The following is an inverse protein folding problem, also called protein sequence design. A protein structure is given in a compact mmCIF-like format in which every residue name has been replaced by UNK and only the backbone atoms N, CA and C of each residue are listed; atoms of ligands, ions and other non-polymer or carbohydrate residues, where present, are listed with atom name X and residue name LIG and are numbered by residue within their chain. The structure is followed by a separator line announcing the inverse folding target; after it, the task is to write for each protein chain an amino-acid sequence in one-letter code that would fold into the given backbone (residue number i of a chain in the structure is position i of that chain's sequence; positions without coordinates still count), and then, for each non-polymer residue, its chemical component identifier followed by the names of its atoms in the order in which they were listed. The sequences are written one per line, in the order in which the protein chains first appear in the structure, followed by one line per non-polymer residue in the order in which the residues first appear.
data_IF_002780111961
#
_entry.id   IF_002780111961
#
_cell.length_a   1.000
_cell.length_b   1.000
_cell.length_c   1.000
_cell.angle_alpha   90.00
_cell.angle_beta   90.00
_cell.angle_gamma   90.00
#
_symmetry.space_group_name_H-M   'P 1'
#
loop_
_entity.id
_entity.type
_entity.pdbx_description
1 polymer ?
#
# COMPACT_ATOMS: atom_id res chain seq x y z
N UNK A 1 43.19 -7.63 -3.19
CA UNK A 1 43.00 -6.66 -3.45
C UNK A 1 42.45 -6.52 -5.05
N UNK A 2 41.44 -6.73 -5.03
CA UNK A 2 40.29 -6.37 -6.35
C UNK A 2 40.88 -4.95 -7.17
N UNK A 3 41.17 -4.36 -7.10
CA UNK A 3 41.65 -3.20 -8.21
C UNK A 3 40.84 -2.97 -8.95
N UNK A 4 40.12 -2.09 -10.34
CA UNK A 4 39.98 -2.32 -11.49
C UNK A 4 41.04 -2.64 -12.10
N UNK A 5 41.60 -3.72 -13.22
CA UNK A 5 42.49 -3.72 -13.80
C UNK A 5 42.29 -3.29 -15.01
N UNK A 6 42.37 -2.11 -15.73
CA UNK A 6 41.88 -1.09 -16.93
C UNK A 6 42.57 -1.90 -18.17
N UNK A 7 43.73 -2.59 -18.18
CA UNK A 7 44.34 -3.19 -18.87
C UNK A 7 43.97 -4.45 -19.26
N UNK A 8 43.13 -5.27 -18.45
CA UNK A 8 43.01 -6.53 -18.32
C UNK A 8 41.27 -7.08 -19.44
N UNK A 9 41.96 -7.91 -20.27
CA UNK A 9 40.47 -8.46 -21.48
C UNK A 9 39.87 -9.05 -20.37
N UNK A 10 38.84 -8.79 -20.97
CA UNK A 10 37.59 -9.70 -20.24
C UNK A 10 37.53 -11.43 -20.67
N UNK A 11 37.78 -10.99 -22.07
CA UNK A 11 38.03 -12.66 -22.89
C UNK A 11 39.12 -13.71 -21.90
N UNK A 12 40.52 -12.73 -21.75
CA UNK A 12 41.10 -13.75 -20.86
C UNK A 12 40.70 -14.11 -19.49
N UNK A 13 41.38 -15.41 -18.96
CA UNK A 13 40.78 -16.48 -17.71
C UNK A 13 40.96 -15.02 -16.77
N UNK A 14 41.94 -14.81 -16.45
CA UNK A 14 42.82 -13.95 -15.17
C UNK A 14 42.50 -12.67 -15.44
N UNK A 15 41.90 -12.22 -16.15
CA UNK A 15 41.25 -10.67 -16.81
C UNK A 15 39.60 -10.75 -15.98
N UNK A 16 39.41 -11.98 -16.58
CA UNK A 16 37.58 -12.04 -16.15
C UNK A 16 37.48 -12.53 -14.56
N UNK A 17 38.65 -13.26 -14.38
CA UNK A 17 37.80 -13.35 -12.53
C UNK A 17 38.68 -12.07 -11.97
N UNK A 18 39.35 -11.25 -12.30
CA UNK A 18 39.17 -10.04 -11.97
C UNK A 18 38.37 -9.49 -11.36
N UNK A 19 37.71 -8.98 -12.59
CA UNK A 19 36.47 -8.21 -12.75
C UNK A 19 35.50 -8.84 -12.30
N UNK A 20 34.99 -10.01 -12.01
CA UNK A 20 34.00 -11.09 -11.01
C UNK A 20 34.25 -10.55 -10.00
N UNK A 21 35.55 -10.39 -9.24
CA UNK A 21 35.93 -9.85 -7.90
C UNK A 21 35.16 -8.91 -7.67
N UNK A 22 36.03 -7.96 -8.94
CA UNK A 22 35.42 -5.83 -8.81
C UNK A 22 33.84 -6.03 -8.19
N UNK A 23 32.97 -6.89 -9.77
CA UNK A 23 31.96 -6.67 -9.37
C UNK A 23 31.44 -6.80 -7.61
N UNK A 24 31.88 -8.02 -7.23
CA UNK A 24 31.52 -8.67 -6.27
C UNK A 24 31.78 -7.97 -4.98
N UNK A 25 32.63 -7.25 -5.28
CA UNK A 25 33.34 -5.77 -4.09
C UNK A 25 32.37 -4.72 -4.21
N UNK A 26 32.12 -4.13 -5.23
CA UNK A 26 31.06 -3.22 -6.11
C UNK A 26 29.85 -3.52 -5.13
N UNK A 27 29.15 -4.97 -5.11
CA UNK A 27 27.95 -5.29 -4.83
C UNK A 27 27.75 -5.55 -3.22
N UNK A 28 29.08 -5.99 -2.77
CA UNK A 28 29.14 -5.59 -0.74
C UNK A 28 29.16 -4.64 -0.72
N UNK A 29 30.05 -3.36 -1.20
CA UNK A 29 30.14 -1.89 -0.76
C UNK A 29 28.12 -1.13 -0.97
N UNK A 30 27.68 -1.42 -2.08
CA UNK A 30 26.63 -1.42 -1.68
C UNK A 30 25.45 -2.03 -0.94
N UNK A 31 25.45 -3.27 -0.16
CA UNK A 31 25.01 -3.85 0.33
C UNK A 31 25.72 -3.33 2.33
N UNK A 32 26.35 -2.61 2.58
CA UNK A 32 27.09 -2.63 3.38
C UNK A 32 26.58 -1.16 3.75
N UNK A 33 26.41 -0.41 2.85
CA UNK A 33 25.91 1.29 3.05
C UNK A 33 24.46 0.96 2.79
N UNK A 34 23.64 0.22 2.30
CA UNK A 34 21.83 -0.77 2.71
C UNK A 34 21.99 -0.38 4.14
N UNK A 35 22.39 -1.29 4.83
CA UNK A 35 22.65 -2.25 6.06
C UNK A 35 22.69 -1.34 6.89
N UNK A 36 23.85 -0.55 7.09
CA UNK A 36 23.96 0.52 8.05
C UNK A 36 23.02 1.90 8.01
N UNK A 37 22.06 1.90 6.62
CA UNK A 37 21.09 2.98 6.74
C UNK A 37 19.62 2.81 7.25
N UNK A 38 19.54 1.11 6.91
CA UNK A 38 18.51 -0.10 7.16
C UNK A 38 18.57 -0.22 8.73
N UNK A 39 19.29 0.12 9.57
CA UNK A 39 19.05 0.10 11.27
C UNK A 39 18.68 0.73 11.46
N UNK A 40 17.65 -0.07 12.61
CA UNK A 40 16.50 0.86 13.15
C UNK A 40 16.63 2.21 13.53
N UNK A 41 17.80 2.76 14.08
CA UNK A 41 17.96 4.16 14.93
C UNK A 41 18.31 4.80 13.61
N UNK A 42 18.78 4.48 12.38
CA UNK A 42 18.77 5.08 11.32
C UNK A 42 17.73 5.59 10.58
N UNK A 43 16.91 4.61 10.21
CA UNK A 43 15.62 4.90 9.30
C UNK A 43 14.44 5.62 10.05
N UNK A 44 14.91 5.64 11.68
CA UNK A 44 13.47 6.50 12.17
C UNK A 44 14.35 7.57 12.41
N UNK A 45 15.11 7.92 12.85
CA UNK A 45 15.84 9.28 12.47
C UNK A 45 16.11 10.17 11.23
N UNK A 46 16.62 9.27 10.46
CA UNK A 46 17.30 10.18 9.40
C UNK A 46 16.11 8.99 8.02
N UNK A 47 14.99 9.46 7.91
CA UNK A 47 14.25 8.77 6.81
C UNK A 47 14.76 8.88 5.55
N UNK A 48 14.91 10.12 5.03
CA UNK A 48 15.41 10.30 3.60
C UNK A 48 16.13 10.07 3.20
N UNK A 49 17.38 10.12 4.13
CA UNK A 49 18.54 9.46 3.87
C UNK A 49 18.20 7.76 3.50
N UNK A 50 18.03 6.94 4.74
CA UNK A 50 17.69 5.54 4.39
C UNK A 50 17.10 5.26 2.93
N UNK A 51 15.57 6.13 2.48
CA UNK A 51 15.45 6.04 1.42
C UNK A 51 15.72 6.20 0.57
N UNK A 52 16.65 7.30 0.16
CA UNK A 52 17.53 7.83 -1.07
C UNK A 52 18.32 6.19 -0.95
N UNK A 53 19.44 5.92 -0.11
CA UNK A 53 20.38 4.86 -0.11
C UNK A 53 19.72 3.54 -0.44
N UNK A 54 19.02 3.18 0.09
CA UNK A 54 18.13 2.01 -0.25
C UNK A 54 17.71 1.65 -2.02
N UNK A 55 17.89 2.86 -2.22
CA UNK A 55 17.98 2.81 -3.86
C UNK A 55 18.75 1.95 -4.87
N UNK A 56 20.02 1.84 -3.86
CA UNK A 56 21.33 1.38 -4.07
C UNK A 56 21.28 -0.44 -4.01
N UNK A 57 19.97 -1.02 -3.65
CA UNK A 57 19.54 -1.84 -4.40
C UNK A 57 19.43 -2.53 -5.54
N UNK A 58 19.29 -1.52 -6.49
CA UNK A 58 19.65 -2.07 -7.81
C UNK A 58 20.34 -1.82 -8.53
N UNK A 59 21.46 -0.91 -7.62
CA UNK A 59 22.67 -0.99 -8.76
C UNK A 59 23.72 -2.48 -7.78
N UNK A 60 23.35 -2.86 -7.17
CA UNK A 60 23.73 -4.28 -6.16
C UNK A 60 23.20 -5.60 -6.73
N UNK A 61 21.76 -5.46 -7.49
CA UNK A 61 21.22 -6.62 -7.75
C UNK A 61 22.35 -6.74 -9.02
N UNK A 62 22.36 -5.74 -9.80
CA UNK A 62 22.81 -5.57 -11.21
C UNK A 62 24.44 -6.13 -10.79
N UNK A 63 25.23 -5.67 -9.88
CA UNK A 63 26.81 -6.54 -9.83
C UNK A 63 26.68 -7.82 -9.34
N UNK A 64 25.98 -7.86 -8.31
CA UNK A 64 25.56 -9.39 -8.21
C UNK A 64 25.45 -10.28 -8.99
N UNK A 65 24.74 -9.84 -10.13
CA UNK A 65 24.16 -10.73 -11.36
C UNK A 65 25.92 -11.05 -12.53
N UNK A 66 26.33 -9.77 -12.47
CA UNK A 66 27.82 -9.67 -12.98
C UNK A 66 29.06 -10.72 -11.98
N UNK A 67 28.86 -10.46 -10.95
CA UNK A 67 30.19 -11.17 -10.49
C UNK A 67 29.56 -12.54 -10.52
N UNK A 68 28.15 -13.21 -10.41
CA UNK A 68 27.69 -14.51 -10.31
C UNK A 68 25.95 -14.36 -11.09
N UNK A 69 26.52 -15.35 -12.16
CA UNK A 69 25.18 -15.29 -12.89
C UNK A 69 24.66 -15.99 -12.64
N UNK A 70 24.77 -17.68 -11.82
CA UNK A 70 24.00 -18.46 -11.52
C UNK A 70 22.81 -17.74 -9.95
N UNK A 71 23.35 -16.77 -9.47
CA UNK A 71 22.38 -15.69 -8.89
C UNK A 71 21.05 -15.27 -9.28
N UNK A 72 20.86 -15.79 -10.99
CA UNK A 72 19.55 -15.75 -11.67
C UNK A 72 18.59 -16.57 -11.02
N UNK A 73 19.09 -17.50 -10.89
CA UNK A 73 17.83 -18.57 -10.52
C UNK A 73 17.14 -18.02 -8.85
N UNK A 74 17.68 -17.59 -8.32
CA UNK A 74 17.25 -16.97 -7.45
C UNK A 74 16.47 -15.68 -7.12
N UNK A 75 16.73 -15.13 -7.91
CA UNK A 75 15.91 -13.49 -8.07
C UNK A 75 15.35 -13.84 -9.05
N UNK A 76 14.95 -14.53 -10.22
CA UNK A 76 14.10 -14.30 -11.01
C UNK A 76 12.67 -14.76 -10.23
N UNK A 77 12.13 -15.67 -9.24
CA UNK A 77 11.24 -15.76 -9.05
C UNK A 77 10.71 -14.95 -7.74
N UNK A 78 11.36 -14.45 -7.58
CA UNK A 78 11.16 -13.16 -6.96
C UNK A 78 10.35 -11.61 -7.55
N UNK A 79 11.24 -11.70 -8.81
CA UNK A 79 11.21 -10.53 -9.50
C UNK A 79 10.25 -10.66 -10.16
N UNK A 80 9.64 -12.02 -11.45
CA UNK A 80 8.32 -12.59 -11.67
C UNK A 80 7.39 -11.92 -10.87
N UNK A 81 6.97 -12.41 -9.34
CA UNK A 81 6.23 -12.20 -8.61
C UNK A 81 5.91 -11.13 -8.17
N UNK A 82 6.44 -10.15 -8.04
CA UNK A 82 7.22 -8.56 -8.44
C UNK A 82 6.25 -8.31 -9.30
N UNK A 83 6.61 -8.21 -10.12
CA UNK A 83 6.17 -8.20 -11.85
C UNK A 83 4.61 -8.66 -11.89
N UNK A 84 4.13 -9.71 -11.68
CA UNK A 84 3.03 -9.99 -11.21
C UNK A 84 2.13 -9.32 -10.41
N UNK A 85 2.64 -9.04 -9.18
CA UNK A 85 2.11 -8.12 -8.12
C UNK A 85 1.85 -6.27 -8.70
N UNK A 86 2.84 -5.93 -9.37
CA UNK A 86 2.31 -4.68 -9.62
C UNK A 86 1.38 -4.47 -11.17
N UNK A 87 1.77 -5.82 -12.06
CA UNK A 87 0.86 -5.76 -13.37
C UNK A 87 -0.94 -5.93 -12.69
N UNK A 88 -1.01 -6.69 -11.77
CA UNK A 88 -1.98 -6.59 -10.97
C UNK A 88 -3.10 -5.56 -10.13
N UNK A 89 -1.72 -4.67 -9.73
CA UNK A 89 -1.98 -3.29 -9.03
C UNK A 89 -2.47 -2.58 -9.68
N UNK A 90 -1.82 -2.70 -10.79
CA UNK A 90 -2.07 -1.47 -11.87
C UNK A 90 -3.24 -1.69 -12.55
N UNK A 91 -3.64 -3.15 -13.43
CA UNK A 91 -4.85 -3.49 -13.57
C UNK A 91 -6.10 -2.87 -12.53
N UNK A 92 -5.96 -3.26 -11.45
CA UNK A 92 -7.35 -2.87 -10.51
C UNK A 92 -7.36 -1.49 -10.42
N UNK A 93 -6.55 -0.60 -10.37
CA UNK A 93 -5.96 0.70 -10.42
C UNK A 93 -6.29 1.32 -11.45
N UNK A 94 -6.50 1.08 -12.66
CA UNK A 94 -6.67 1.36 -13.91
C UNK A 94 -7.60 2.23 -14.57
N UNK A 95 -9.20 1.89 -13.64
CA UNK A 95 -9.99 2.67 -13.88
C UNK A 95 -10.98 4.00 -12.51
N UNK A 96 -11.34 4.85 -13.09
CA UNK A 96 -11.65 6.05 -12.08
C UNK A 96 -13.09 5.59 -11.07
N UNK A 97 -12.89 5.47 -9.63
CA UNK A 97 -14.22 4.49 -8.83
C UNK A 97 -15.08 6.29 -8.91
N UNK A 98 -16.27 5.72 -8.49
CA UNK A 98 -17.35 5.82 -8.97
C UNK A 98 -17.43 6.83 -7.21
N UNK A 99 -17.14 8.51 -6.95
CA UNK A 99 -17.38 9.30 -5.73
C UNK A 99 -19.22 9.07 -5.37
N UNK A 100 -19.36 8.60 -4.26
CA UNK A 100 -20.80 9.08 -3.72
C UNK A 100 -20.46 10.23 -2.90
N UNK A 101 -19.80 10.35 -2.34
CA UNK A 101 -19.35 11.49 -0.99
C UNK A 101 -18.13 11.85 -0.88
N UNK A 102 -17.89 12.81 -0.58
CA UNK A 102 -16.64 13.35 -0.08
C UNK A 102 -16.47 14.83 0.40
N UNK A 103 -16.93 14.58 1.96
CA UNK A 103 -16.84 15.72 3.08
C UNK A 103 -15.92 15.71 4.29
N UNK A 104 -15.71 16.80 4.39
CA UNK A 104 -15.01 17.12 5.75
C UNK A 104 -15.76 16.95 7.18
N UNK A 105 -15.70 16.14 8.05
CA UNK A 105 -16.00 15.62 9.16
C UNK A 105 -15.56 17.18 10.39
N UNK A 106 -14.19 17.01 10.26
CA UNK A 106 -13.03 17.83 11.15
C UNK A 106 -11.92 18.72 10.28
N UNK A 107 -11.71 19.86 10.80
CA UNK A 107 -10.65 20.27 9.68
C UNK A 107 -9.49 19.25 9.30
N UNK A 108 -9.36 18.48 10.11
CA UNK A 108 -8.11 17.41 9.64
C UNK A 108 -8.60 15.95 9.57
N UNK A 109 -10.25 15.56 9.15
CA UNK A 109 -10.99 14.77 9.08
C UNK A 109 -11.37 14.55 8.18
N UNK A 110 -11.42 13.86 6.70
CA UNK A 110 -12.66 13.73 5.58
C UNK A 110 -12.98 12.11 5.48
N UNK A 111 -14.53 12.57 5.21
CA UNK A 111 -14.87 10.87 4.66
C UNK A 111 -15.05 10.95 3.40
N UNK A 112 -14.29 10.20 2.48
CA UNK A 112 -14.78 9.91 1.59
C UNK A 112 -15.28 8.13 1.23
N UNK A 113 -16.57 8.33 0.29
CA UNK A 113 -17.92 6.85 0.36
C UNK A 113 -17.62 6.57 -1.05
N UNK A 114 -17.24 5.93 -1.44
CA UNK A 114 -16.82 5.12 -3.14
C UNK A 114 -17.76 3.87 -3.49
N UNK A 115 -18.79 4.17 -4.31
CA UNK A 115 -19.37 3.16 -4.88
C UNK A 115 -18.99 1.48 -4.92
N UNK A 116 -18.58 0.36 -4.63
CA UNK A 116 -17.70 -0.46 -4.86
C UNK A 116 -18.88 -1.36 -6.15
N UNK A 117 -17.81 -1.89 -7.20
CA UNK A 117 -18.00 -2.33 -8.07
C UNK A 117 -18.49 -3.41 -8.22
N UNK A 118 -19.61 -3.52 -9.46
CA UNK A 118 -20.33 -4.54 -9.30
C UNK A 118 -19.71 -6.37 -9.27
N UNK A 119 -20.59 -7.20 -9.21
CA UNK A 119 -19.61 -8.76 -9.21
C UNK A 119 -18.69 -9.39 -8.04
N UNK A 120 -18.06 -9.97 -8.09
CA UNK A 120 -16.95 -10.26 -7.30
C UNK A 120 -15.80 -9.42 -7.29
N UNK A 121 -15.64 -8.31 -8.14
CA UNK A 121 -14.95 -7.27 -7.98
C UNK A 121 -15.10 -6.52 -6.87
N UNK A 122 -16.01 -6.13 -6.28
CA UNK A 122 -16.97 -5.33 -5.26
C UNK A 122 -16.31 -6.36 -4.02
N UNK A 123 -16.37 -7.41 -3.95
CA UNK A 123 -16.55 -8.25 -2.12
C UNK A 123 -15.49 -7.86 -1.69
N UNK A 124 -15.91 -6.57 -0.88
CA UNK A 124 -15.36 -6.31 0.43
C UNK A 124 -15.48 -7.54 1.50
N UNK A 125 -14.55 -7.33 2.69
CA UNK A 125 -14.49 -8.01 4.06
C UNK A 125 -14.42 -7.04 4.93
N UNK A 126 -14.80 -6.95 6.22
CA UNK A 126 -14.71 -6.08 7.32
C UNK A 126 -13.23 -6.36 7.20
N UNK A 127 -12.49 -5.04 7.82
CA UNK A 127 -10.85 -4.95 8.09
C UNK A 127 -9.86 -5.32 6.93
N UNK A 128 -10.72 -4.97 5.54
CA UNK A 128 -9.77 -4.62 4.55
C UNK A 128 -9.27 -3.30 4.18
N UNK A 129 -8.18 -3.23 3.47
CA UNK A 129 -8.34 -1.73 3.31
C UNK A 129 -7.62 -1.67 1.96
N UNK A 130 -7.74 -0.63 1.34
CA UNK A 130 -7.19 -0.38 -0.75
C UNK A 130 -6.28 0.82 -0.36
N UNK A 131 -5.57 1.01 -1.15
CA UNK A 131 -4.82 2.28 -1.61
C UNK A 131 -5.45 2.89 -3.20
N UNK A 132 -5.31 4.34 -2.47
CA UNK A 132 -6.23 5.66 -3.14
C UNK A 132 -5.20 6.19 -3.71
N UNK A 133 -5.62 6.47 -5.05
CA UNK A 133 -4.64 7.86 -5.80
C UNK A 133 -6.02 8.49 -6.48
N UNK A 134 -5.34 9.94 -6.45
CA UNK A 134 -5.97 11.07 -5.99
C UNK A 134 -5.24 12.39 -7.13
N UNK A 135 -5.20 11.64 -8.30
CA UNK A 135 -4.58 12.11 -9.40
C UNK A 135 -4.07 14.13 -9.31
N UNK A 136 -4.78 14.80 -8.76
CA UNK A 136 -4.92 16.16 -9.00
C UNK A 136 -4.27 16.70 -7.81
N UNK A 137 -3.57 15.54 -6.68
CA UNK A 137 -2.93 15.96 -5.33
C UNK A 137 -1.39 15.25 -6.32
N UNK A 138 -1.39 14.11 -6.22
CA UNK A 138 -0.22 13.41 -6.54
C UNK A 138 -0.43 12.27 -7.73
N UNK A 139 -0.01 12.15 -9.36
CA UNK A 139 -0.45 11.13 -10.06
C UNK A 139 0.28 9.73 -10.17
N UNK A 140 1.25 9.62 -8.89
CA UNK A 140 2.03 8.46 -8.96
C UNK A 140 2.11 7.92 -7.56
N UNK A 141 1.38 8.45 -6.18
CA UNK A 141 1.52 8.26 -5.00
C UNK A 141 -0.13 7.10 -4.89
N UNK A 142 0.39 6.39 -4.33
CA UNK A 142 -0.71 5.49 -3.76
C UNK A 142 -0.62 5.10 -2.46
N UNK A 143 -1.69 5.06 -1.61
CA UNK A 143 -1.79 5.60 0.02
C UNK A 143 -2.76 4.97 0.82
N UNK A 144 -2.43 3.58 1.32
CA UNK A 144 -3.41 2.88 2.16
C UNK A 144 -4.13 3.32 3.41
N UNK A 145 -5.45 2.88 2.87
CA UNK A 145 -6.60 3.13 4.19
C UNK A 145 -7.27 2.08 3.93
N UNK A 146 -7.41 1.83 5.98
CA UNK A 146 -8.50 1.06 5.97
C UNK A 146 -10.28 1.61 5.75
N UNK A 147 -10.86 0.18 5.40
CA UNK A 147 -12.50 0.92 5.17
C UNK A 147 -13.16 0.42 6.60
N UNK A 148 -13.96 1.65 6.49
CA UNK A 148 -14.40 1.75 7.50
C UNK A 148 -15.80 1.40 8.33
N UNK A 149 -16.38 1.25 7.13
CA UNK A 149 -18.13 0.10 6.37
C UNK A 149 -17.70 -0.95 6.47
N UNK A 150 -18.90 -2.08 7.03
CA UNK A 150 -19.52 -3.32 6.98
C UNK A 150 -20.06 -3.76 5.29
N UNK A 151 -19.89 -4.57 4.60
CA UNK A 151 -19.86 -5.28 3.76
C UNK A 151 -21.74 -5.04 3.70
N UNK A 152 -21.84 -5.80 4.70
CA UNK A 152 -23.65 -6.51 4.83
C UNK A 152 -25.01 -5.47 4.79
N UNK A 153 -25.90 -5.71 4.49
CA UNK A 153 -26.80 -4.77 4.47
C UNK A 153 -27.81 -4.47 6.11
N UNK A 154 -27.62 -3.45 6.02
CA UNK A 154 -28.05 -2.79 7.35
C UNK A 154 -29.66 -2.81 6.55
N UNK A 155 -30.42 -2.51 7.59
CA UNK A 155 -32.00 -2.52 7.47
C UNK A 155 -32.18 -1.23 7.73
N UNK A 156 -31.42 0.02 7.74
CA UNK A 156 -31.64 1.23 8.11
C UNK A 156 -31.26 1.95 7.11
N UNK A 157 -30.10 1.53 6.21
CA UNK A 157 -29.14 1.96 5.36
C UNK A 157 -29.03 0.80 4.47
N UNK A 158 -29.71 0.51 3.58
CA UNK A 158 -29.89 -0.17 2.66
C UNK A 158 -28.75 -0.45 1.59
N UNK A 159 -28.52 1.05 1.31
CA UNK A 159 -27.42 2.01 0.50
C UNK A 159 -26.10 1.48 0.47
N UNK A 160 -25.98 1.33 1.95
CA UNK A 160 -24.50 1.21 2.33
C UNK A 160 -23.97 0.08 2.06
N UNK A 161 -24.51 -1.34 1.97
CA UNK A 161 -24.04 -2.64 1.21
C UNK A 161 -23.36 -2.54 -0.26
N UNK A 162 -23.56 -1.46 -1.06
CA UNK A 162 -22.65 -1.19 -2.14
C UNK A 162 -21.72 0.15 -2.04
N UNK A 163 -21.59 0.30 -1.22
CA UNK A 163 -20.34 1.16 -0.92
C UNK A 163 -19.54 0.80 0.08
N UNK A 164 -18.27 1.56 0.11
CA UNK A 164 -16.97 1.96 0.98
C UNK A 164 -17.09 3.01 1.23
N UNK A 165 -16.91 3.02 2.95
CA UNK A 165 -16.16 4.28 3.41
C UNK A 165 -15.01 4.63 4.01
N UNK A 166 -14.44 5.31 3.65
CA UNK A 166 -13.00 5.56 4.34
C UNK A 166 -12.98 7.12 4.92
N UNK A 167 -12.26 7.04 5.88
CA UNK A 167 -11.87 7.98 7.13
C UNK A 167 -10.59 8.51 7.17
N UNK A 168 -10.33 9.31 6.18
CA UNK A 168 -8.72 10.04 5.68
C UNK A 168 -8.82 10.91 6.67
N UNK A 169 -7.39 10.94 8.14
CA UNK A 169 -6.77 11.94 8.41
C UNK A 169 -5.63 12.25 8.32
N UNK A 170 -5.63 13.95 8.34
CA UNK A 170 -4.61 14.92 7.51
C UNK A 170 -3.07 15.04 9.16
N UNK A 171 -2.24 13.78 8.41
CA UNK A 171 -1.13 13.47 9.11
C UNK A 171 0.13 13.71 8.34
N UNK A 172 0.06 14.05 7.13
CA UNK A 172 1.31 13.94 6.27
C UNK A 172 1.33 14.87 5.03
N UNK A 173 2.18 15.16 4.64
CA UNK A 173 2.02 16.06 3.34
C UNK A 173 0.97 16.03 1.98
N UNK A 174 0.55 14.47 1.63
CA UNK A 174 -0.12 14.08 0.88
C UNK A 174 -1.77 14.11 1.66
N UNK A 175 -2.17 13.69 2.86
CA UNK A 175 -3.26 13.61 3.58
C UNK A 175 -3.48 15.09 3.72
N UNK A 176 -2.55 16.04 3.97
CA UNK A 176 -2.93 17.56 4.39
C UNK A 176 -3.67 18.01 3.05
N UNK A 177 -2.75 18.06 1.82
CA UNK A 177 -3.08 18.47 0.42
C UNK A 177 -4.51 17.47 0.07
N UNK A 178 -4.73 16.67 0.69
CA UNK A 178 -6.16 15.87 -0.09
C UNK A 178 -7.58 17.07 1.14
N UNK A 179 -7.21 16.66 2.47
CA UNK A 179 -8.02 18.07 3.11
C UNK A 179 -8.35 19.23 2.15
N UNK A 180 -7.43 19.92 1.94
CA UNK A 180 -7.67 21.08 0.77
C UNK A 180 -8.13 21.35 -0.35
N UNK A 181 -7.96 19.92 -1.25
CA UNK A 181 -8.56 19.75 -2.17
C UNK A 181 -9.87 19.02 -1.98
N UNK A 182 -10.40 18.78 -0.84
CA UNK A 182 -11.76 18.69 0.12
C UNK A 182 -12.30 19.80 -0.14
N UNK A 183 -11.83 20.65 0.39
CA UNK A 183 -12.37 21.97 0.50
C UNK A 183 -12.82 22.92 -0.71
N UNK A 184 -11.66 22.74 -1.72
CA UNK A 184 -12.01 23.45 -3.10
C UNK A 184 -13.21 22.46 -3.79
N UNK A 185 -13.09 21.09 -3.68
CA UNK A 185 -13.83 20.46 -4.36
C UNK A 185 -15.47 20.47 -3.87
N UNK A 186 -15.60 20.94 -2.78
CA UNK A 186 -16.72 21.65 -1.67
C UNK A 186 -17.47 22.79 -2.43
N UNK A 187 -16.57 23.40 -2.40
CA UNK A 187 -16.67 25.26 -2.93
C UNK A 187 -17.23 25.24 -4.15
N UNK A 188 -16.21 24.10 -5.05
CA UNK A 188 -16.54 24.48 -6.49
C UNK A 188 -17.82 23.35 -6.76
N UNK A 189 -18.70 22.41 -6.05
CA UNK A 189 -19.75 21.16 -6.17
C UNK A 189 -19.22 20.45 -7.35
N UNK A 190 -17.36 19.88 -7.13
CA UNK A 190 -17.02 19.06 -8.18
C UNK A 190 -16.71 18.21 -7.34
N UNK A 191 -16.78 16.71 -7.82
CA UNK A 191 -16.19 15.70 -7.26
C UNK A 191 -14.99 15.42 -7.95
N UNK A 192 -13.92 14.67 -6.56
CA UNK A 192 -12.85 14.51 -7.44
C UNK A 192 -12.70 12.83 -8.17
N UNK A 193 -11.94 12.61 -8.74
CA UNK A 193 -11.60 11.92 -9.97
C UNK A 193 -10.37 11.10 -9.00
N UNK A 194 -10.80 9.57 -8.10
CA UNK A 194 -10.33 8.59 -7.06
C UNK A 194 -10.17 7.27 -8.16
N UNK A 195 -8.91 7.38 -7.85
CA UNK A 195 -8.38 5.47 -8.33
C UNK A 195 -8.46 4.80 -7.25
N UNK A 196 -9.05 3.29 -7.26
CA UNK A 196 -8.64 2.67 -6.14
C UNK A 196 -7.86 1.29 -6.45
N UNK A 197 -6.97 0.45 -5.47
CA UNK A 197 -6.71 -0.48 -5.79
C UNK A 197 -6.92 -1.05 -4.40
N UNK A 198 -7.22 -3.04 -4.57
CA UNK A 198 -7.69 -3.27 -3.61
C UNK A 198 -9.02 -4.71 -3.75
N UNK A 199 -9.11 -5.21 -3.00
CA UNK A 199 -8.95 -4.76 -2.12
C UNK A 199 -7.64 -5.61 -1.10
N UNK A 200 -7.28 -5.66 0.33
CA UNK A 200 -6.34 -5.76 0.90
C UNK A 200 -6.71 -6.40 1.93
N UNK A 201 -5.40 -7.49 2.96
CA UNK A 201 -5.70 -7.75 4.28
C UNK A 201 -6.61 -9.16 4.19
N UNK A 202 -6.85 -9.44 5.18
CA UNK A 202 -7.23 -10.49 5.73
C UNK A 202 -8.84 -10.22 6.35
N UNK A 203 -9.91 -10.99 6.14
CA UNK A 203 -11.46 -10.82 6.65
C UNK A 203 -10.82 -10.86 8.04
N UNK A 204 -11.51 -10.10 8.88
CA UNK A 204 -11.89 -9.96 10.52
C UNK A 204 -13.02 -10.58 10.56
N UNK A 205 -13.98 -10.54 9.77
CA UNK A 205 -15.67 -11.19 10.47
C UNK A 205 -15.44 -12.89 10.65
N UNK A 206 -14.27 -13.33 10.05
CA UNK A 206 -14.49 -14.70 10.86
C UNK A 206 -13.87 -14.81 12.66
N UNK A 207 -13.07 -13.63 12.06
CA UNK A 207 -12.26 -13.79 13.79
C UNK A 207 -13.29 -13.66 15.01
N UNK A 208 -13.99 -12.09 14.94
CA UNK A 208 -15.15 -11.69 15.79
C UNK A 208 -15.79 -12.88 15.58
N UNK A 209 -16.70 -13.22 14.89
CA UNK A 209 -18.11 -14.03 14.70
C UNK A 209 -17.39 -15.61 15.59
N UNK A 210 -16.71 -15.78 15.91
CA UNK A 210 -15.88 -17.29 16.35
C UNK A 210 -16.09 -16.79 18.15
N UNK A 211 -16.60 -15.46 18.39
CA UNK A 211 -16.60 -15.36 19.80
C UNK A 211 -17.91 -14.85 20.23
N UNK A 212 -18.57 -14.94 21.54
CA UNK A 212 -19.89 -15.16 22.05
C UNK A 212 -19.47 -13.42 22.60
N UNK A 213 -18.37 -13.20 22.99
CA UNK A 213 -17.93 -11.93 23.62
C UNK A 213 -17.28 -11.17 23.40
N UNK A 214 -16.93 -9.94 22.30
CA UNK A 214 -15.80 -9.20 21.75
C UNK A 214 -15.39 -7.67 22.15
N UNK A 215 -14.26 -7.22 23.00
CA UNK A 215 -13.47 -6.39 23.62
C UNK A 215 -12.90 -5.43 22.52
N UNK A 216 -13.37 -4.40 21.74
CA UNK A 216 -12.92 -3.28 20.93
C UNK A 216 -11.79 -2.62 21.23
N UNK A 217 -11.03 -2.16 21.14
CA UNK A 217 -10.00 -1.54 22.19
C UNK A 217 -9.12 -0.79 20.78
N UNK A 218 -9.32 0.93 20.45
CA UNK A 218 -8.58 1.37 19.75
C UNK A 218 -8.33 2.46 19.77
N UNK A 219 -7.42 3.43 19.08
CA UNK A 219 -6.55 4.61 19.53
C UNK A 219 -6.64 5.10 18.12
N UNK A 220 -6.32 6.61 17.96
CA UNK A 220 -6.34 7.31 16.83
C UNK A 220 -7.16 7.02 15.60
N UNK A 221 -6.31 6.99 14.43
CA UNK A 221 -6.90 6.18 13.44
C UNK A 221 -6.70 4.87 13.24
N UNK A 222 -6.65 4.08 14.35
CA UNK A 222 -6.42 2.44 14.48
C UNK A 222 -8.24 2.21 14.86
N UNK A 223 -9.34 2.96 15.20
CA UNK A 223 -10.28 3.75 15.17
C UNK A 223 -11.24 2.58 14.49
N UNK A 224 -10.50 3.30 12.96
CA UNK A 224 -11.26 2.74 11.70
C UNK A 224 -11.45 1.40 11.38
N UNK A 225 -10.95 0.17 11.49
CA UNK A 225 -11.27 -0.77 11.66
C UNK A 225 -12.44 -1.49 12.21
N UNK A 226 -12.41 -0.93 13.85
CA UNK A 226 -13.30 -1.69 14.33
C UNK A 226 -14.54 -0.98 14.46
N UNK A 227 -14.65 0.00 13.63
CA UNK A 227 -15.97 0.97 13.00
C UNK A 227 -16.90 0.14 12.40
N UNK A 228 -16.03 -0.74 11.05
CA UNK A 228 -16.32 -1.64 10.27
C UNK A 228 -16.91 -3.00 10.91
N UNK A 229 -16.48 -3.43 12.05
CA UNK A 229 -16.51 -4.49 12.61
C UNK A 229 -17.89 -4.28 13.12
N UNK A 230 -18.09 -2.86 13.97
CA UNK A 230 -19.16 -2.65 15.11
C UNK A 230 -20.28 -2.12 14.09
N UNK A 231 -20.41 -1.58 12.66
CA UNK A 231 -21.27 -1.46 11.97
C UNK A 231 -21.57 -3.05 11.21
N UNK A 232 -21.01 -4.15 10.99
CA UNK A 232 -21.22 -5.60 10.71
C UNK A 232 -21.86 -6.39 11.82
N UNK A 233 -21.52 -6.25 13.25
CA UNK A 233 -22.16 -6.27 14.26
C UNK A 233 -23.57 -6.11 14.80
N UNK A 234 -23.87 -4.61 13.94
CA UNK A 234 -25.24 -4.15 14.25
C UNK A 234 -25.94 -4.65 13.21
N UNK A 235 -25.42 -4.71 11.89
CA UNK A 235 -26.74 -5.28 10.84
C UNK A 235 -26.84 -6.91 10.95
N UNK A 236 -25.23 -7.84 11.72
CA UNK A 236 -25.98 -8.70 11.77
C UNK A 236 -27.26 -9.11 13.11
N UNK A 237 -27.33 -7.89 13.78
CA UNK A 237 -27.90 -7.93 15.11
C UNK A 237 -29.57 -7.59 14.97
N UNK A 238 -29.59 -7.00 13.46
CA UNK A 238 -30.88 -6.38 12.76
C UNK A 238 -31.16 -7.17 12.41
N UNK A 239 -30.94 -7.93 11.18
CA UNK A 239 -31.40 -9.31 10.68
C UNK A 239 -31.81 -10.53 11.40
N UNK A 240 -31.18 -10.67 12.55
CA UNK A 240 -31.47 -11.51 13.80
C UNK A 240 -32.88 -11.83 14.26
N UNK A 241 -33.33 -10.42 14.46
CA UNK A 241 -34.56 -9.86 15.79
C UNK A 241 -35.66 -9.63 13.91
N UNK A 242 -35.90 -10.04 13.04
CA UNK A 242 -36.88 -10.37 12.20
C UNK A 242 -36.83 -11.78 11.83
N UNK A 243 -36.18 -12.71 12.38
CA UNK A 243 -36.02 -14.19 12.47
C UNK A 243 -36.96 -14.54 13.65
#
# INVERSE_FOLDING_TARGET
MALPCWDCSLRDRKGRKVWINVFGEAALLCFLLIGVTSVPWARRRMYNLFYNVHQLLFVAVIFTLLHWVRALWFLLPAFVAYLISRVLSHCNGSTAAQVVQFSALSPALCKLVIARAPGERGQLHVGQFVYVNVPAIARFEWHAFTIASSPRPSLYNQSSSNRMTLLIKALGDWTGKLMLYQQECELNATKPEVYVDGYYGASLSQVYSAYTTVALVGGGVGVTPLLGVLEDICAAAETRHIQ
#
